data_IF_754228297592
#
_entry.id   IF_754228297592
#
_cell.length_a   1.000
_cell.length_b   1.000
_cell.length_c   1.000
_cell.angle_alpha   90.00
_cell.angle_beta   90.00
_cell.angle_gamma   90.00
#
_symmetry.space_group_name_H-M   'P 1'
#
loop_
_entity.id
_entity.type
_entity.pdbx_description
1 polymer ?
#
# COMPACT_ATOMS: atom_id res chain seq x y z
N UNK A 1 2.63 14.41 16.30
CA UNK A 1 3.40 12.66 15.20
C UNK A 1 2.87 12.28 14.46
N UNK A 2 3.37 12.65 13.38
CA UNK A 2 2.61 11.51 11.78
C UNK A 2 3.41 10.33 11.83
N UNK A 3 2.85 9.65 11.99
CA UNK A 3 3.76 7.74 11.22
C UNK A 3 4.30 7.89 10.17
N UNK A 4 5.38 6.53 10.02
CA UNK A 4 6.75 6.84 9.08
C UNK A 4 5.50 5.60 8.28
N UNK A 5 5.84 6.14 6.84
CA UNK A 5 4.99 4.06 5.79
C UNK A 5 5.87 2.94 6.46
N UNK A 6 7.08 3.29 6.63
CA UNK A 6 7.77 1.72 6.81
C UNK A 6 7.10 0.98 7.89
N UNK A 7 7.10 1.82 9.23
CA UNK A 7 6.62 1.28 10.57
C UNK A 7 4.99 1.01 10.22
N UNK A 8 3.93 1.61 9.55
CA UNK A 8 2.66 1.42 9.47
C UNK A 8 2.47 -0.10 7.93
N UNK A 9 3.17 -0.30 7.35
CA UNK A 9 3.76 -0.95 6.75
C UNK A 9 3.98 -2.42 7.51
N UNK A 10 5.10 -2.41 8.15
CA UNK A 10 4.90 -4.08 9.04
C UNK A 10 4.33 -4.19 10.31
N UNK A 11 3.52 -3.04 10.61
CA UNK A 11 2.49 -2.97 11.43
C UNK A 11 1.00 -3.97 10.49
N UNK A 12 1.29 -3.29 9.32
CA UNK A 12 0.21 -4.14 8.77
C UNK A 12 0.31 -5.29 8.21
N UNK A 13 1.66 -5.60 7.69
CA UNK A 13 1.97 -7.46 7.60
C UNK A 13 1.98 -8.17 8.69
N UNK A 14 2.08 -7.53 10.41
CA UNK A 14 1.79 -8.36 11.40
C UNK A 14 0.69 -8.60 11.57
N UNK A 15 -0.36 -7.72 11.23
CA UNK A 15 -1.73 -7.63 11.41
C UNK A 15 -2.44 -8.79 10.35
N UNK A 16 -1.90 -8.61 9.27
CA UNK A 16 -2.48 -9.64 7.72
C UNK A 16 -1.87 -11.41 8.59
N UNK A 17 -0.63 -11.28 9.09
CA UNK A 17 0.20 -12.45 9.74
C UNK A 17 -0.93 -13.22 10.46
N UNK A 18 -1.11 -12.28 11.68
CA UNK A 18 -1.99 -12.65 13.04
C UNK A 18 -3.56 -12.91 12.35
N UNK A 19 -3.79 -12.43 11.53
CA UNK A 19 -5.27 -12.95 11.13
C UNK A 19 -5.54 -13.97 10.13
N UNK A 20 -4.45 -14.20 9.85
CA UNK A 20 -4.39 -15.74 9.07
C UNK A 20 -4.41 -16.71 9.95
N UNK A 21 -3.04 -16.60 11.04
CA UNK A 21 -3.13 -17.73 12.07
C UNK A 21 -4.19 -17.91 12.69
N UNK A 22 -5.18 -16.93 12.79
CA UNK A 22 -6.09 -16.85 14.19
C UNK A 22 -7.52 -17.47 13.31
N UNK A 23 -7.53 -17.63 12.16
CA UNK A 23 -8.60 -17.49 11.16
C UNK A 23 -9.54 -16.68 11.21
N UNK A 24 -9.44 -15.69 11.62
CA UNK A 24 -10.41 -14.33 11.59
C UNK A 24 -9.74 -12.72 11.29
N UNK A 25 -10.18 -12.16 10.88
CA UNK A 25 -10.56 -10.62 10.57
C UNK A 25 -11.51 -9.95 10.94
N UNK A 26 -11.30 -8.51 11.31
CA UNK A 26 -12.36 -7.91 11.42
C UNK A 26 -12.09 -7.13 10.04
N UNK A 27 -12.55 -6.82 9.33
CA UNK A 27 -12.40 -6.22 8.48
C UNK A 27 -12.31 -5.00 8.12
N UNK A 28 -12.87 -3.79 9.53
CA UNK A 28 -12.95 -2.31 10.20
C UNK A 28 -11.24 -2.09 9.94
N UNK A 29 -10.19 -3.17 11.07
CA UNK A 29 -8.98 -2.80 11.42
C UNK A 29 -8.37 -2.77 10.91
N UNK A 30 -8.21 -3.74 9.81
CA UNK A 30 -7.55 -3.91 8.07
C UNK A 30 -7.55 -2.72 7.65
N UNK A 31 -9.02 -2.26 7.21
CA UNK A 31 -9.36 -0.88 6.86
C UNK A 31 -9.07 0.53 6.87
N UNK A 32 -8.66 0.51 8.73
CA UNK A 32 -8.19 1.56 9.57
C UNK A 32 -6.64 1.58 9.67
N UNK A 33 -5.70 0.39 9.42
CA UNK A 33 -4.32 0.23 9.07
C UNK A 33 -4.24 0.55 7.76
N UNK A 34 -4.92 0.48 6.87
CA UNK A 34 -4.39 0.92 5.45
C UNK A 34 -4.98 2.11 5.08
N UNK A 35 -5.71 2.47 5.45
CA UNK A 35 -6.24 4.43 5.60
C UNK A 35 -4.91 5.09 6.18
N UNK A 36 -4.34 4.46 7.47
CA UNK A 36 -3.03 5.18 8.03
C UNK A 36 -2.13 5.14 7.09
N UNK A 37 -1.61 3.67 6.36
CA UNK A 37 -0.59 3.59 5.22
C UNK A 37 -0.90 5.09 4.57
N UNK A 38 -2.00 5.37 3.76
CA UNK A 38 -2.23 6.59 3.04
C UNK A 38 -1.90 7.57 3.73
N UNK A 39 -1.95 7.61 4.89
CA UNK A 39 -1.35 9.37 5.67
C UNK A 39 -0.24 9.63 6.11
N UNK A 40 0.49 8.18 6.45
CA UNK A 40 1.78 8.07 6.92
C UNK A 40 2.93 8.70 6.10
N UNK A 41 3.99 9.59 6.49
CA UNK A 41 4.96 9.81 5.27
C UNK A 41 6.34 9.04 5.07
N UNK A 42 6.88 9.26 4.14
CA UNK A 42 8.03 8.90 3.36
C UNK A 42 8.36 9.65 2.70
N UNK A 43 10.36 9.52 2.84
CA UNK A 43 10.60 10.35 1.85
C UNK A 43 12.03 9.55 1.65
N UNK A 44 12.23 8.12 1.88
CA UNK A 44 13.45 6.89 1.19
C UNK A 44 12.79 5.98 0.42
N UNK A 45 13.82 6.03 -0.20
CA UNK A 45 13.17 4.62 -1.31
C UNK A 45 12.64 3.29 -0.29
N UNK A 46 13.18 2.86 0.64
CA UNK A 46 12.55 2.05 1.41
C UNK A 46 11.31 2.17 1.65
N UNK A 47 10.72 3.39 2.00
CA UNK A 47 9.40 3.28 2.41
C UNK A 47 8.20 3.40 1.26
N UNK A 48 9.39 4.05 -0.24
CA UNK A 48 8.35 3.81 -1.89
C UNK A 48 8.10 2.08 -1.70
N UNK A 49 9.14 1.31 -1.22
CA UNK A 49 9.24 -0.52 -1.83
C UNK A 49 8.42 -0.57 -0.59
N UNK A 50 7.99 -0.29 0.15
CA UNK A 50 7.56 -0.66 1.77
C UNK A 50 5.62 -0.54 1.03
N UNK A 51 5.08 0.73 0.15
CA UNK A 51 4.02 0.99 -0.35
C UNK A 51 3.89 0.27 -1.79
N UNK A 52 5.53 -0.13 -2.64
CA UNK A 52 4.83 -0.91 -3.60
C UNK A 52 4.38 -2.25 -3.55
N UNK A 53 4.77 -2.94 -1.98
CA UNK A 53 4.55 -3.86 -1.68
C UNK A 53 3.31 -4.52 -1.77
N UNK A 54 2.80 -3.05 -0.78
CA UNK A 54 0.82 -2.95 -1.01
C UNK A 54 0.07 -2.81 -2.40
N UNK A 55 0.76 -2.63 -2.95
CA UNK A 55 -0.11 -2.35 -4.20
C UNK A 55 0.11 -3.05 -5.19
N UNK A 56 1.49 -3.75 -5.14
CA UNK A 56 1.30 -5.45 -5.56
C UNK A 56 0.74 -6.43 -5.35
N UNK A 57 0.47 -6.37 -3.57
CA UNK A 57 -1.28 -7.44 -3.24
C UNK A 57 -2.52 -7.04 -3.71
N UNK A 58 -2.79 -5.69 -3.91
CA UNK A 58 -3.81 -4.99 -4.41
C UNK A 58 -3.99 -5.52 -5.99
N UNK A 59 -2.69 -5.58 -6.98
CA UNK A 59 -2.76 -6.11 -8.14
C UNK A 59 -3.21 -7.27 -7.83
N UNK A 60 -2.37 -8.38 -7.37
CA UNK A 60 -2.71 -9.43 -7.05
C UNK A 60 -4.18 -9.91 -7.18
N UNK A 61 -5.01 -9.72 -5.93
CA UNK A 61 -6.00 -9.84 -5.82
C UNK A 61 -6.87 -9.68 -6.35
N UNK A 62 -6.86 -8.39 -7.09
CA UNK A 62 -7.70 -7.94 -8.41
C UNK A 62 -7.68 -8.82 -9.57
N UNK A 63 -6.52 -9.60 -10.35
CA UNK A 63 -6.20 -10.55 -10.83
C UNK A 63 -6.80 -11.50 -10.67
N UNK A 64 -6.95 -12.08 -9.40
CA UNK A 64 -7.68 -13.20 -8.79
C UNK A 64 -9.22 -13.07 -8.72
N UNK A 65 -9.60 -11.93 -9.13
CA UNK A 65 -11.16 -11.87 -9.34
C UNK A 65 -11.87 -12.53 -10.82
N UNK A 66 -12.91 -13.12 -10.50
CA UNK A 66 -13.47 -14.01 -11.28
C UNK A 66 -14.46 -13.32 -11.80
N UNK A 67 -14.48 -11.74 -11.73
CA UNK A 67 -15.85 -10.41 -12.26
C UNK A 67 -14.81 -9.37 -12.16
N UNK A 68 -14.01 -8.43 -13.43
CA UNK A 68 -13.68 -7.11 -13.13
C UNK A 68 -14.55 -6.10 -12.40
N UNK A 69 -15.81 -6.29 -12.71
CA UNK A 69 -16.71 -5.58 -12.33
C UNK A 69 -16.91 -4.83 -10.78
N UNK A 70 -16.58 -6.49 -10.02
CA UNK A 70 -16.68 -6.44 -8.73
C UNK A 70 -15.59 -5.73 -7.64
N UNK A 71 -14.85 -4.68 -8.80
CA UNK A 71 -13.58 -3.84 -8.37
C UNK A 71 -14.03 -3.21 -6.84
N UNK A 72 -14.35 -3.17 -5.67
CA UNK A 72 -14.67 -2.72 -4.57
C UNK A 72 -13.05 -1.80 -3.83
N UNK A 73 -13.14 -0.83 -5.04
CA UNK A 73 -11.97 -0.38 -4.71
C UNK A 73 -10.62 -0.72 -4.56
N UNK A 74 -10.02 -1.62 -4.95
CA UNK A 74 -9.11 -2.73 -4.80
C UNK A 74 -8.08 -2.02 -5.90
N UNK A 75 -8.41 -1.58 -7.02
CA UNK A 75 -8.04 -0.79 -7.89
C UNK A 75 -7.42 0.63 -7.49
N UNK A 76 -8.35 1.20 -7.47
CA UNK A 76 -7.96 2.80 -6.99
C UNK A 76 -7.33 2.50 -5.82
N UNK A 77 -7.07 1.65 -4.66
CA UNK A 77 -6.12 1.40 -3.56
C UNK A 77 -5.00 1.07 -4.14
N UNK A 78 -5.05 0.00 -5.24
CA UNK A 78 -3.20 -0.08 -6.05
C UNK A 78 -2.55 1.35 -7.02
N UNK A 79 -3.27 1.90 -7.15
CA UNK A 79 -3.20 3.54 -7.68
C UNK A 79 -2.60 4.50 -6.89
N UNK A 80 -3.45 4.47 -5.34
CA UNK A 80 -3.05 5.35 -4.72
C UNK A 80 -1.93 5.13 -4.23
N UNK A 81 -1.30 3.86 -4.01
CA UNK A 81 -0.20 3.36 -3.73
C UNK A 81 1.13 3.37 -4.38
N UNK A 82 0.83 3.25 -6.00
CA UNK A 82 2.03 3.53 -6.86
C UNK A 82 2.01 4.99 -7.18
N UNK A 83 1.06 5.63 -6.55
CA UNK A 83 1.44 7.54 -7.02
C UNK A 83 2.44 7.61 -5.77
N UNK A 84 1.85 7.56 -4.77
CA UNK A 84 2.61 7.89 -3.55
C UNK A 84 3.91 7.09 -3.45
N UNK A 85 4.25 5.84 -4.16
CA UNK A 85 5.53 5.56 -4.09
C UNK A 85 6.74 6.56 -5.20
N UNK A 86 5.66 6.93 -6.11
CA UNK A 86 6.17 7.23 -7.04
C UNK A 86 6.68 9.06 -6.72
N UNK A 87 6.13 9.34 -5.92
CA UNK A 87 5.86 11.01 -5.23
C UNK A 87 7.44 10.73 -4.40
N UNK A 88 7.42 10.20 -3.37
CA UNK A 88 8.46 9.34 -2.33
C UNK A 88 9.99 9.73 -3.83
N UNK A 89 9.78 8.52 -4.78
CA UNK A 89 10.64 8.40 -5.06
C UNK A 89 11.45 9.15 -6.33
N UNK A 90 10.52 10.31 -7.02
CA UNK A 90 10.90 11.44 -7.30
C UNK A 90 11.68 12.53 -6.30
N UNK A 91 11.12 12.67 -5.42
CA UNK A 91 11.72 13.34 -3.74
C UNK A 91 12.78 12.54 -3.78
N UNK A 92 13.34 11.41 -3.15
CA UNK A 92 14.33 11.11 -2.90
C UNK A 92 15.31 11.09 -3.97
N UNK A 93 15.16 10.93 -5.11
CA UNK A 93 16.59 11.07 -6.29
C UNK A 93 16.50 11.82 -6.98
N UNK A 94 15.59 13.38 -6.85
CA UNK A 94 15.43 14.70 -7.51
C UNK A 94 15.00 13.89 -9.25
N UNK A 95 14.35 13.00 -9.59
CA UNK A 95 14.14 12.27 -10.92
C UNK A 95 12.54 12.52 -11.00
N UNK A 96 12.10 13.22 -12.52
CA UNK A 96 10.40 13.35 -12.41
C UNK A 96 10.48 11.80 -13.15
N UNK A 97 9.21 11.44 -12.89
CA UNK A 97 8.18 9.96 -13.74
C UNK A 97 8.46 10.17 -15.06
N UNK A 98 8.00 11.73 -15.56
CA UNK A 98 8.05 12.01 -16.72
C UNK A 98 9.33 11.96 -17.81
N UNK A 99 10.27 11.39 -17.21
CA UNK A 99 11.83 11.82 -17.53
C UNK A 99 11.89 10.47 -18.28
N UNK A 100 11.24 9.05 -18.12
CA UNK A 100 11.04 7.62 -18.25
C UNK A 100 10.01 6.87 -18.98
N UNK A 101 9.07 7.86 -19.55
CA UNK A 101 7.61 7.59 -19.94
C UNK A 101 7.59 8.77 -21.06
#
# INVERSE_FOLDING_TARGET
MQENITDVALELADYARAAREAGKSTSADLNAVIDRLFQAEGEKPEDALAILAYAQLFLVALATLDDPDSDDGVLRGAFRCVHKAVTILEGSTGKKVSEYI
#
